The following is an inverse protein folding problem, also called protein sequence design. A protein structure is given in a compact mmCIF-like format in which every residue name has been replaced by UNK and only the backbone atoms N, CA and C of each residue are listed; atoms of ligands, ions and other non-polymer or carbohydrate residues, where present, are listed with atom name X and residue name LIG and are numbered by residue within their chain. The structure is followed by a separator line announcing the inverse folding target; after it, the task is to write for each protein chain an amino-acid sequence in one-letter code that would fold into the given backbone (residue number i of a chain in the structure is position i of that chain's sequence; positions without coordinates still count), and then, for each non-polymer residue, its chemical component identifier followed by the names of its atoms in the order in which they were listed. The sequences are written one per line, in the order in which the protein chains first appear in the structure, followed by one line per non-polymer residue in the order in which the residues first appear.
data_IF_208871964467
#
_entry.id   IF_208871964467
#
_cell.length_a   1.000
_cell.length_b   1.000
_cell.length_c   1.000
_cell.angle_alpha   90.00
_cell.angle_beta   90.00
_cell.angle_gamma   90.00
#
_symmetry.space_group_name_H-M   'P 1'
#
loop_
_entity.id
_entity.type
_entity.pdbx_description
1 polymer ?
#
# COMPACT_ATOMS: atom_id res chain seq x y z
N UNK A 1 42.44 1.85 38.18
CA UNK A 1 40.90 1.95 38.60
C UNK A 1 40.41 2.84 36.91
N UNK A 2 39.83 1.85 36.07
CA UNK A 2 38.87 2.15 35.19
C UNK A 2 37.83 2.67 34.79
N UNK A 3 37.33 3.78 34.96
CA UNK A 3 35.82 4.24 35.17
C UNK A 3 35.18 3.76 33.96
N UNK A 4 34.03 3.28 33.86
CA UNK A 4 33.10 2.72 32.68
C UNK A 4 32.93 3.99 32.28
N UNK A 5 32.91 4.15 30.80
CA UNK A 5 32.17 4.77 30.02
C UNK A 5 30.66 4.18 29.47
N UNK A 6 29.42 4.91 30.45
CA UNK A 6 28.18 4.62 29.98
C UNK A 6 28.08 4.54 28.48
N UNK A 7 27.78 3.52 27.90
CA UNK A 7 26.70 3.44 27.01
C UNK A 7 25.76 3.46 27.19
N UNK A 8 25.31 4.56 26.51
CA UNK A 8 23.74 4.75 26.40
C UNK A 8 23.44 4.30 25.29
N UNK A 9 22.60 2.85 25.34
CA UNK A 9 21.56 2.62 24.42
C UNK A 9 20.65 3.79 23.99
N UNK A 10 20.73 4.23 22.89
CA UNK A 10 19.62 4.34 22.16
C UNK A 10 18.89 3.50 21.51
N UNK A 11 17.46 3.30 22.30
CA UNK A 11 16.20 2.07 21.81
C UNK A 11 15.99 3.02 20.23
N UNK A 12 16.76 2.44 18.92
CA UNK A 12 15.74 2.30 18.25
C UNK A 12 14.64 2.00 17.90
N UNK A 13 13.30 2.92 17.87
CA UNK A 13 12.03 2.51 17.50
C UNK A 13 11.86 1.57 16.56
N UNK A 14 11.67 0.19 16.47
CA UNK A 14 11.56 -0.67 15.44
C UNK A 14 10.35 0.00 14.40
N UNK A 15 10.44 0.33 13.96
CA UNK A 15 9.74 0.44 12.46
C UNK A 15 8.34 -0.44 12.70
N UNK A 16 7.38 0.02 12.85
CA UNK A 16 6.16 -0.95 12.38
C UNK A 16 6.49 -2.19 11.30
N UNK A 17 6.32 -3.32 11.81
CA UNK A 17 6.24 -4.01 10.82
C UNK A 17 4.70 -4.07 10.02
N UNK A 18 5.47 -4.08 8.94
CA UNK A 18 4.17 -4.08 7.65
C UNK A 18 3.72 -5.59 7.78
N UNK A 19 2.42 -4.91 7.74
CA UNK A 19 1.20 -6.47 7.79
C UNK A 19 1.69 -7.65 6.84
N UNK A 20 1.13 -8.44 7.19
CA UNK A 20 1.41 -10.40 6.10
C UNK A 20 1.60 -9.47 5.00
N UNK A 21 1.68 -9.96 3.87
CA UNK A 21 1.45 -9.97 2.38
C UNK A 21 1.06 -8.45 1.91
N UNK A 22 1.39 -7.46 2.90
CA UNK A 22 2.29 -5.79 2.35
C UNK A 22 3.28 -5.48 1.99
N UNK A 23 3.96 -5.09 1.09
CA UNK A 23 5.20 -3.83 1.27
C UNK A 23 5.47 -2.88 0.70
N UNK A 24 5.89 -1.79 1.74
CA UNK A 24 6.19 -1.04 1.98
C UNK A 24 7.68 -0.45 1.52
N UNK A 25 7.81 0.18 0.50
CA UNK A 25 9.40 1.01 -0.19
C UNK A 25 9.40 2.34 0.27
N UNK A 26 9.71 1.86 2.03
CA UNK A 26 9.72 3.33 2.83
C UNK A 26 11.30 3.80 2.74
N UNK A 27 12.00 4.42 2.62
CA UNK A 27 13.56 5.05 2.99
C UNK A 27 14.33 5.50 1.48
N UNK A 28 14.41 6.88 1.29
CA UNK A 28 15.15 7.17 0.14
C UNK A 28 14.59 7.24 -1.14
N UNK A 29 13.57 6.70 -1.26
CA UNK A 29 13.06 6.89 -2.31
C UNK A 29 12.16 7.86 -2.79
N UNK A 30 12.63 8.55 -4.00
CA UNK A 30 12.01 10.18 -4.15
C UNK A 30 10.22 9.83 -4.79
N UNK A 31 9.93 8.72 -4.10
CA UNK A 31 8.16 7.92 -4.87
C UNK A 31 7.63 7.02 -4.02
N UNK A 32 7.34 6.52 -2.90
CA UNK A 32 7.52 5.80 -1.90
C UNK A 32 6.03 4.75 -2.43
N UNK A 33 6.60 3.72 -2.26
CA UNK A 33 5.37 2.62 -2.80
C UNK A 33 4.56 1.52 -1.87
N UNK A 34 3.45 1.30 -1.81
CA UNK A 34 2.81 0.54 -0.66
C UNK A 34 1.87 -0.41 -2.04
N UNK A 35 2.72 -1.78 -2.08
CA UNK A 35 1.84 -2.59 -3.15
C UNK A 35 1.66 -4.01 -1.99
N UNK A 36 0.47 -5.00 -2.57
CA UNK A 36 -0.05 -6.09 -2.14
C UNK A 36 0.16 -7.09 -3.47
N UNK A 37 0.67 -8.32 -3.44
CA UNK A 37 0.11 -9.52 -4.20
C UNK A 37 -0.08 -10.57 -3.42
N UNK A 38 -1.57 -10.91 -4.22
CA UNK A 38 -2.17 -12.18 -3.85
C UNK A 38 -2.64 -12.55 -5.20
N UNK A 39 -2.45 -14.23 -5.40
CA UNK A 39 -2.54 -14.80 -6.98
C UNK A 39 -4.01 -15.03 -6.79
N UNK A 40 -4.77 -14.13 -7.83
CA UNK A 40 -4.00 -13.70 -9.08
C UNK A 40 -4.20 -11.91 -9.45
N UNK A 41 -4.30 -11.49 -8.02
CA UNK A 41 -4.37 -10.13 -7.51
C UNK A 41 -3.28 -9.32 -7.62
N UNK A 42 -2.55 -8.03 -8.31
CA UNK A 42 -1.95 -7.20 -7.54
C UNK A 42 -2.25 -5.39 -7.47
N UNK A 43 -1.92 -5.33 -6.12
CA UNK A 43 -2.30 -4.18 -5.49
C UNK A 43 -1.00 -3.27 -5.49
N UNK A 44 -0.83 -1.89 -6.73
CA UNK A 44 0.26 -0.88 -6.25
C UNK A 44 -0.26 0.48 -5.92
N UNK A 45 0.16 1.20 -5.13
CA UNK A 45 -0.01 2.53 -4.86
C UNK A 45 1.30 3.04 -4.88
N UNK A 46 1.24 4.36 -5.69
CA UNK A 46 2.58 5.08 -5.49
C UNK A 46 2.70 6.17 -5.43
N UNK A 47 2.97 7.04 -4.61
CA UNK A 47 3.00 8.24 -4.23
C UNK A 47 3.73 9.03 -4.81
N UNK A 48 3.28 9.99 -5.67
CA UNK A 48 4.34 11.22 -6.25
C UNK A 48 4.73 12.43 -5.99
N UNK A 49 5.63 13.01 -6.20
CA UNK A 49 5.90 14.24 -4.96
C UNK A 49 5.31 15.39 -6.43
N UNK A 50 4.76 16.36 -5.92
CA UNK A 50 3.97 16.99 -7.11
C UNK A 50 3.17 16.84 -8.29
N UNK A 51 2.77 15.51 -8.40
CA UNK A 51 1.76 15.24 -9.12
C UNK A 51 0.56 14.63 -8.37
N UNK A 52 -0.27 13.54 -8.84
CA UNK A 52 -1.09 12.91 -8.44
C UNK A 52 -0.84 11.59 -8.35
N UNK A 53 -1.04 10.87 -7.13
CA UNK A 53 -0.58 9.73 -6.61
C UNK A 53 -1.32 8.62 -7.90
N UNK A 54 -0.29 7.59 -8.24
CA UNK A 54 -1.02 6.49 -8.91
C UNK A 54 -1.42 4.80 -8.14
N UNK A 55 -2.84 4.78 -8.28
CA UNK A 55 -3.34 3.36 -7.81
C UNK A 55 -3.04 2.45 -9.49
N UNK A 56 -2.58 1.69 -9.09
CA UNK A 56 -2.65 0.00 -10.44
C UNK A 56 -3.44 -0.88 -9.64
N UNK A 57 -4.05 -1.61 -9.99
CA UNK A 57 -4.55 -3.05 -10.21
C UNK A 57 -4.74 -4.03 -11.31
N UNK A 58 -3.75 -5.15 -10.87
CA UNK A 58 -3.47 -6.01 -11.88
C UNK A 58 -4.26 -7.31 -11.74
N UNK A 59 -4.69 -7.85 -12.53
CA UNK A 59 -5.19 -9.49 -12.53
C UNK A 59 -4.53 -10.34 -13.49
N UNK A 60 -3.50 -10.95 -13.38
CA UNK A 60 -3.06 -12.71 -14.00
C UNK A 60 -2.90 -14.05 -13.22
N UNK A 61 -3.85 -14.28 -14.07
CA UNK A 61 -4.56 -14.36 -15.40
C UNK A 61 -6.04 -13.75 -15.38
N UNK A 62 -6.35 -13.32 -16.53
CA UNK A 62 -8.25 -12.71 -16.62
C UNK A 62 -7.99 -12.93 -17.75
N UNK A 63 -8.53 -14.07 -18.04
CA UNK A 63 -8.86 -15.08 -19.46
C UNK A 63 -7.63 -15.11 -20.43
N UNK A 64 -7.40 -15.06 -21.33
CA UNK A 64 -6.27 -15.34 -22.22
C UNK A 64 -4.87 -14.58 -21.47
N UNK A 65 -4.82 -13.72 -21.04
CA UNK A 65 -3.57 -12.73 -20.62
C UNK A 65 -3.97 -11.79 -19.38
N UNK A 66 -3.13 -10.83 -18.49
CA UNK A 66 -3.44 -9.98 -17.15
C UNK A 66 -4.58 -8.73 -17.91
N UNK A 67 -5.10 -8.82 -17.33
CA UNK A 67 -5.92 -7.33 -17.08
C UNK A 67 -4.95 -6.10 -16.35
N UNK A 68 -5.48 -4.95 -16.79
CA UNK A 68 -4.33 -3.94 -15.34
C UNK A 68 -5.40 -2.72 -15.96
N UNK A 69 -5.27 -2.17 -14.37
CA UNK A 69 -6.14 -0.18 -14.76
C UNK A 69 -5.23 0.60 -13.62
N UNK A 70 -5.05 1.85 -14.13
CA UNK A 70 -4.15 2.73 -13.63
C UNK A 70 -4.63 3.94 -13.69
N UNK A 71 -5.15 4.45 -12.61
CA UNK A 71 -5.59 5.61 -12.18
C UNK A 71 -4.94 6.87 -11.30
N UNK A 72 -4.75 8.02 -11.77
CA UNK A 72 -4.24 8.77 -11.22
C UNK A 72 -5.83 9.52 -9.87
N UNK A 73 -4.67 9.34 -8.41
CA UNK A 73 -5.77 9.36 -7.31
C UNK A 73 -5.32 10.36 -6.32
N UNK A 74 -5.96 11.44 -6.05
CA UNK A 74 -5.29 12.20 -5.12
C UNK A 74 -6.18 11.70 -3.39
N UNK A 75 -5.70 10.78 -2.47
CA UNK A 75 -6.99 10.43 -1.59
C UNK A 75 -7.08 11.54 -0.15
N UNK A 76 -8.46 11.94 -0.35
CA UNK A 76 -8.61 12.86 0.65
C UNK A 76 -9.43 13.04 1.74
N UNK A 77 -8.67 13.94 2.66
CA UNK A 77 -9.20 13.87 4.41
C UNK A 77 -7.94 14.46 4.78
N UNK A 78 -8.22 14.88 6.38
CA UNK A 78 -7.11 16.22 7.09
C UNK A 78 -6.41 14.79 7.59
N UNK A 79 -6.72 13.47 8.25
CA UNK A 79 -5.83 12.59 8.43
C UNK A 79 -5.86 11.44 7.45
N UNK A 80 -5.00 10.61 8.57
CA UNK A 80 -4.60 9.82 7.73
C UNK A 80 -5.19 8.70 7.25
N UNK A 81 -6.28 8.08 8.89
CA UNK A 81 -7.35 7.63 8.60
C UNK A 81 -8.13 8.08 7.51
N UNK A 82 -8.52 8.71 7.58
CA UNK A 82 -9.13 9.70 6.41
C UNK A 82 -8.70 9.22 5.11
N UNK A 83 -8.04 9.64 4.55
CA UNK A 83 -7.08 9.09 3.25
C UNK A 83 -7.10 7.55 2.94
N UNK A 84 -6.73 6.60 4.31
CA UNK A 84 -6.84 5.82 3.86
C UNK A 84 -8.14 5.20 3.41
N UNK A 85 -9.45 5.43 4.51
CA UNK A 85 -10.58 5.33 4.01
C UNK A 85 -11.13 5.57 2.65
N UNK A 86 -10.38 6.82 2.11
CA UNK A 86 -10.58 7.46 0.66
C UNK A 86 -9.85 6.48 -0.53
N UNK A 87 -8.74 6.10 -0.09
CA UNK A 87 -7.90 5.16 -0.81
C UNK A 87 -8.47 3.70 -1.03
N UNK A 88 -8.99 2.93 0.15
CA UNK A 88 -9.86 2.12 -0.28
C UNK A 88 -11.01 1.98 -0.65
N UNK A 89 -11.85 2.94 -0.60
CA UNK A 89 -12.98 3.22 -2.24
C UNK A 89 -12.58 3.71 -3.35
N UNK A 90 -11.79 3.96 -3.92
CA UNK A 90 -10.75 3.68 -5.29
C UNK A 90 -10.80 2.33 -5.39
N UNK A 91 -9.76 1.51 -4.39
CA UNK A 91 -9.17 0.22 -4.34
C UNK A 91 -10.77 -0.96 -5.11
N UNK A 92 -11.65 -0.32 -3.96
CA UNK A 92 -13.14 -1.35 -4.20
C UNK A 92 -13.33 -0.59 -5.59
N UNK A 93 -13.32 0.48 -5.74
CA UNK A 93 -14.14 0.63 -7.41
C UNK A 93 -13.41 -0.18 -8.53
N UNK A 94 -11.80 0.02 -8.29
CA UNK A 94 -10.51 -0.62 -9.49
C UNK A 94 -11.30 -2.35 -8.96
N UNK A 95 -11.43 -2.82 -8.22
CA UNK A 95 -12.01 -4.19 -8.02
C UNK A 95 -13.65 -4.43 -8.74
N UNK A 96 -14.03 -3.43 -8.35
CA UNK A 96 -15.44 -3.64 -9.58
C UNK A 96 -14.91 -3.50 -11.08
N UNK A 97 -14.12 -2.68 -11.83
CA UNK A 97 -14.03 -2.75 -12.95
C UNK A 97 -13.42 -3.72 -13.00
N UNK A 98 -12.46 -4.23 -12.11
CA UNK A 98 -11.85 -5.57 -12.76
C UNK A 98 -12.85 -6.56 -12.66
N UNK A 99 -14.34 -6.80 -11.93
CA UNK A 99 -14.57 -8.09 -12.15
C UNK A 99 -15.60 -7.89 -13.10
N UNK A 100 -15.38 -6.56 -14.01
CA UNK A 100 -16.55 -6.19 -15.21
C UNK A 100 -15.87 -7.04 -16.56
N UNK A 101 -14.48 -7.32 -16.53
CA UNK A 101 -13.18 -8.14 -17.24
C UNK A 101 -12.78 -9.20 -16.90
N UNK A 102 -12.88 -9.75 -15.21
CA UNK A 102 -12.24 -10.72 -15.29
C UNK A 102 -13.16 -11.34 -14.21
N UNK A 103 -13.12 -12.94 -14.23
CA UNK A 103 -13.83 -13.77 -13.00
C UNK A 103 -12.48 -13.65 -11.75
N UNK A 104 -13.10 -12.88 -11.08
CA UNK A 104 -12.25 -12.96 -9.73
C UNK A 104 -13.23 -13.73 -8.60
N UNK A 105 -12.98 -14.13 -7.79
CA UNK A 105 -13.94 -15.04 -6.40
C UNK A 105 -14.15 -13.81 -5.12
N UNK A 106 -15.22 -14.08 -4.71
CA UNK A 106 -15.79 -12.62 -3.67
C UNK A 106 -14.89 -12.36 -2.49
N UNK A 107 -14.41 -13.46 -2.22
CA UNK A 107 -13.19 -13.34 -0.83
C UNK A 107 -12.13 -12.30 -1.38
N UNK A 108 -11.75 -12.13 -2.53
CA UNK A 108 -10.28 -11.72 -2.72
C UNK A 108 -9.85 -10.43 -2.50
N UNK A 109 -10.93 -9.13 -2.64
CA UNK A 109 -10.89 -8.27 -1.99
C UNK A 109 -11.20 -7.60 -0.57
N UNK A 110 -11.46 -8.57 -0.25
CA UNK A 110 -11.23 -8.43 1.34
C UNK A 110 -10.09 -9.21 2.29
N UNK A 111 -9.67 -10.03 1.56
CA UNK A 111 -8.22 -10.96 1.77
C UNK A 111 -7.31 -9.93 1.20
N UNK A 112 -7.51 -9.12 0.38
CA UNK A 112 -6.73 -8.21 -0.19
C UNK A 112 -5.94 -6.87 0.73
N UNK A 113 -6.77 -6.53 0.97
CA UNK A 113 -7.79 -5.47 1.51
C UNK A 113 -7.06 -5.58 3.39
N UNK A 114 -6.74 -7.32 3.77
CA UNK A 114 -6.27 -7.22 5.08
C UNK A 114 -5.15 -6.48 5.06
N UNK A 115 -5.14 -6.21 6.50
CA UNK A 115 -3.75 -5.12 7.35
C UNK A 115 -3.71 -3.96 6.29
N UNK A 116 -4.73 -3.60 5.64
CA UNK A 116 -4.32 -2.34 4.33
C UNK A 116 -3.88 -1.32 5.59
N UNK A 117 -5.11 -0.27 6.20
CA UNK A 117 -4.49 0.74 7.39
C UNK A 117 -3.45 0.57 7.69
N UNK A 118 -2.36 -0.53 8.28
CA UNK A 118 -1.27 -0.38 9.13
C UNK A 118 -0.55 -0.15 7.95
N UNK A 119 -0.54 -0.80 6.98
CA UNK A 119 0.34 -0.88 6.05
C UNK A 119 0.30 0.94 5.26
N UNK A 120 -0.68 1.43 4.83
CA UNK A 120 -1.14 2.90 4.44
C UNK A 120 -0.49 3.69 5.61
N UNK A 121 -0.29 3.56 6.90
CA UNK A 121 -0.29 4.45 8.14
C UNK A 121 1.22 4.43 7.74
N UNK A 122 2.25 3.39 7.47
CA UNK A 122 3.83 3.12 7.24
C UNK A 122 4.02 3.86 5.78
N UNK A 123 3.25 4.01 4.68
CA UNK A 123 3.48 5.08 3.70
C UNK A 123 3.38 6.38 4.40
N UNK A 124 2.23 6.82 5.04
CA UNK A 124 2.13 8.25 5.21
C UNK A 124 3.30 8.27 6.30
N UNK A 125 3.83 7.68 6.90
CA UNK A 125 5.24 7.45 7.80
C UNK A 125 6.03 8.09 6.95
N UNK A 126 6.92 7.62 6.04
CA UNK A 126 7.56 7.31 4.93
C UNK A 126 7.42 8.51 4.07
N UNK A 127 6.27 9.41 3.88
CA UNK A 127 6.45 10.45 3.02
C UNK A 127 6.81 11.68 3.93
N UNK A 128 7.16 11.46 5.05
CA UNK A 128 7.44 12.32 5.99
C UNK A 128 9.00 13.00 5.93
#
# INVERSE_FOLDING_TARGET
MAILAGLLLAAAAAAPAVPEGWTVTAADAKAPVLAHTLVPVTIEYRTVPDDYDTLTLTVDPCGQGPWHEKDSIAPQGDTPAARAADLRKAIADEFHNARLNCTLPEWIEAAMLAGFDAAYLQLEAAKK
#
